data_IF_028910210260
#
_entry.id   IF_028910210260
#
_cell.length_a   1.000
_cell.length_b   1.000
_cell.length_c   1.000
_cell.angle_alpha   90.00
_cell.angle_beta   90.00
_cell.angle_gamma   90.00
#
_symmetry.space_group_name_H-M   'P 1'
#
loop_
_entity.id
_entity.type
_entity.pdbx_description
1 polymer ?
2 non-polymer ?
3 non-polymer ?
4 water ?
#
# COMPACT_ATOMS: atom_id res chain seq x y z
N UNK A 120 -31.57 11.44 -11.64
CA UNK A 120 -30.12 11.55 -11.70
C UNK A 120 -29.58 10.99 -13.00
N UNK A 121 -28.62 11.71 -13.59
CA UNK A 121 -28.06 11.34 -14.89
C UNK A 121 -26.74 10.58 -14.74
N UNK A 122 -26.10 10.31 -15.86
CA UNK A 122 -24.82 9.61 -15.87
C UNK A 122 -23.81 10.38 -15.03
N UNK A 123 -23.84 11.70 -15.10
CA UNK A 123 -22.92 12.55 -14.37
C UNK A 123 -23.02 12.31 -12.88
N UNK A 124 -24.25 12.14 -12.38
CA UNK A 124 -24.46 11.86 -10.96
C UNK A 124 -24.04 10.44 -10.64
N UNK A 125 -24.30 9.51 -11.55
CA UNK A 125 -23.82 8.14 -11.39
C UNK A 125 -22.31 8.16 -11.24
N UNK A 126 -21.67 8.90 -12.14
CA UNK A 126 -20.23 9.06 -12.09
C UNK A 126 -19.78 9.74 -10.80
N UNK A 127 -20.51 10.78 -10.41
CA UNK A 127 -20.14 11.58 -9.26
C UNK A 127 -20.52 10.92 -7.93
N UNK A 128 -21.51 10.03 -7.97
CA UNK A 128 -21.98 9.37 -6.76
C UNK A 128 -20.90 8.52 -6.12
N UNK A 129 -20.66 8.75 -4.83
CA UNK A 129 -19.63 8.03 -4.11
C UNK A 129 -18.22 8.46 -4.52
N UNK A 130 -18.12 9.24 -5.59
CA UNK A 130 -16.84 9.69 -6.10
C UNK A 130 -16.53 11.06 -5.52
N UNK A 131 -15.72 11.07 -4.46
CA UNK A 131 -15.44 12.29 -3.71
C UNK A 131 -14.63 13.31 -4.50
N UNK A 132 -14.23 12.96 -5.72
CA UNK A 132 -13.36 13.83 -6.50
C UNK A 132 -13.97 14.39 -7.77
N UNK A 133 -15.14 13.87 -8.14
CA UNK A 133 -15.88 14.48 -9.24
C UNK A 133 -17.31 14.73 -8.81
N UNK A 134 -17.76 15.93 -9.14
CA UNK A 134 -19.14 16.31 -8.98
C UNK A 134 -19.85 16.06 -10.29
N UNK A 135 -21.14 15.74 -10.23
CA UNK A 135 -21.93 15.62 -11.44
C UNK A 135 -21.92 16.94 -12.16
N UNK A 136 -21.78 18.02 -11.40
CA UNK A 136 -21.74 19.36 -11.96
C UNK A 136 -20.57 19.53 -12.92
N UNK A 137 -19.37 19.22 -12.47
CA UNK A 137 -18.19 19.43 -13.30
C UNK A 137 -18.26 18.54 -14.53
N UNK A 138 -18.85 17.36 -14.39
CA UNK A 138 -19.03 16.45 -15.52
C UNK A 138 -20.00 17.02 -16.53
N UNK A 139 -21.19 17.36 -16.06
CA UNK A 139 -22.17 18.05 -16.90
C UNK A 139 -21.52 19.30 -17.45
N UNK A 140 -20.80 20.01 -16.59
CA UNK A 140 -20.07 21.21 -16.99
C UNK A 140 -19.16 20.90 -18.15
N UNK A 141 -18.55 19.72 -18.12
CA UNK A 141 -17.64 19.31 -19.17
C UNK A 141 -18.38 18.93 -20.44
N UNK A 142 -19.42 18.11 -20.29
CA UNK A 142 -20.23 17.70 -21.43
C UNK A 142 -20.83 18.91 -22.11
N UNK A 143 -21.32 19.85 -21.30
CA UNK A 143 -21.92 21.07 -21.83
C UNK A 143 -20.86 21.93 -22.53
N UNK A 144 -19.63 21.86 -22.03
CA UNK A 144 -18.54 22.65 -22.61
C UNK A 144 -18.13 22.11 -23.97
N UNK A 145 -18.40 20.83 -24.21
CA UNK A 145 -18.02 20.18 -25.45
C UNK A 145 -19.12 20.27 -26.49
N UNK A 146 -18.90 21.08 -27.52
CA UNK A 146 -19.86 21.24 -28.60
C UNK A 146 -19.95 20.01 -29.48
N UNK A 147 -20.98 19.96 -30.32
CA UNK A 147 -21.21 18.80 -31.18
C UNK A 147 -20.12 18.64 -32.23
N UNK A 148 -19.48 19.74 -32.61
CA UNK A 148 -18.44 19.71 -33.63
C UNK A 148 -17.06 19.70 -33.00
N UNK A 149 -17.01 19.48 -31.69
CA UNK A 149 -15.75 19.42 -30.99
C UNK A 149 -14.89 18.33 -31.62
N UNK A 150 -13.69 18.70 -32.05
CA UNK A 150 -12.75 17.72 -32.54
C UNK A 150 -12.27 16.93 -31.33
N UNK A 151 -11.67 15.77 -31.57
CA UNK A 151 -11.11 15.00 -30.46
C UNK A 151 -10.15 15.84 -29.63
N UNK A 152 -9.42 16.72 -30.29
CA UNK A 152 -8.46 17.59 -29.64
C UNK A 152 -9.17 18.60 -28.72
N UNK A 153 -10.28 19.15 -29.20
CA UNK A 153 -11.06 20.11 -28.42
C UNK A 153 -11.54 19.47 -27.13
N UNK A 154 -12.05 18.26 -27.27
CA UNK A 154 -12.60 17.52 -26.14
C UNK A 154 -11.57 17.37 -25.04
N UNK A 155 -10.38 16.93 -25.43
CA UNK A 155 -9.31 16.69 -24.46
C UNK A 155 -8.91 17.98 -23.76
N UNK A 156 -8.83 19.06 -24.53
CA UNK A 156 -8.50 20.36 -23.97
C UNK A 156 -9.45 20.70 -22.82
N UNK A 157 -10.75 20.59 -23.09
CA UNK A 157 -11.77 20.92 -22.11
C UNK A 157 -11.67 20.01 -20.88
N UNK A 158 -11.55 18.71 -21.13
CA UNK A 158 -11.42 17.74 -20.06
C UNK A 158 -10.25 18.09 -19.17
N UNK A 159 -9.12 18.38 -19.80
CA UNK A 159 -7.90 18.74 -19.10
C UNK A 159 -8.05 20.01 -18.27
N UNK A 160 -8.77 20.99 -18.80
CA UNK A 160 -8.98 22.25 -18.10
C UNK A 160 -9.68 22.05 -16.76
N UNK A 161 -10.78 21.29 -16.77
CA UNK A 161 -11.63 21.15 -15.61
C UNK A 161 -11.12 20.09 -14.66
N UNK A 162 -10.36 19.14 -15.22
CA UNK A 162 -9.94 17.96 -14.49
C UNK A 162 -8.46 17.73 -14.71
N UNK A 163 -7.69 17.88 -13.64
CA UNK A 163 -6.24 17.77 -13.72
C UNK A 163 -5.82 16.31 -13.60
N UNK A 164 -6.61 15.54 -12.87
CA UNK A 164 -6.29 14.16 -12.60
C UNK A 164 -6.63 13.27 -13.80
N UNK A 165 -5.60 12.66 -14.43
CA UNK A 165 -5.84 11.81 -15.60
C UNK A 165 -6.91 10.76 -15.37
N UNK A 166 -6.94 10.22 -14.15
CA UNK A 166 -7.96 9.25 -13.78
C UNK A 166 -9.33 9.88 -13.93
N UNK A 167 -9.46 11.07 -13.36
CA UNK A 167 -10.71 11.79 -13.38
C UNK A 167 -11.01 12.28 -14.78
N UNK A 168 -9.97 12.63 -15.53
CA UNK A 168 -10.12 12.99 -16.94
C UNK A 168 -10.68 11.83 -17.73
N UNK A 169 -10.03 10.68 -17.59
CA UNK A 169 -10.46 9.50 -18.30
C UNK A 169 -11.88 9.17 -17.89
N UNK A 170 -12.14 9.29 -16.59
CA UNK A 170 -13.48 9.11 -16.05
C UNK A 170 -14.42 10.05 -16.77
N UNK A 171 -13.98 11.30 -16.89
CA UNK A 171 -14.77 12.32 -17.55
C UNK A 171 -15.03 11.93 -19.00
N UNK A 172 -14.04 11.40 -19.65
CA UNK A 172 -14.16 11.04 -21.04
C UNK A 172 -15.07 9.89 -21.28
N UNK A 173 -15.03 8.98 -20.37
CA UNK A 173 -15.92 7.86 -20.41
C UNK A 173 -17.28 8.38 -20.29
N UNK A 174 -17.44 9.25 -19.34
CA UNK A 174 -18.70 9.91 -19.10
C UNK A 174 -19.16 10.53 -20.41
N UNK A 175 -18.26 11.26 -21.00
CA UNK A 175 -18.58 12.03 -22.20
C UNK A 175 -18.94 11.16 -23.39
N UNK A 176 -18.11 10.18 -23.70
CA UNK A 176 -18.41 9.27 -24.79
C UNK A 176 -19.75 8.62 -24.53
N UNK A 177 -19.95 8.26 -23.27
CA UNK A 177 -21.09 7.48 -22.84
C UNK A 177 -22.36 8.30 -22.71
N UNK A 178 -22.21 9.56 -22.31
CA UNK A 178 -23.36 10.44 -22.17
C UNK A 178 -23.78 11.01 -23.51
N UNK A 179 -23.00 10.68 -24.55
CA UNK A 179 -23.25 11.22 -25.89
C UNK A 179 -24.04 10.22 -26.73
N UNK A 180 -25.25 10.60 -27.16
CA UNK A 180 -26.05 9.66 -27.95
C UNK A 180 -25.45 9.39 -29.33
N UNK A 181 -25.71 8.21 -29.91
CA UNK A 181 -25.20 7.88 -31.24
C UNK A 181 -25.75 8.80 -32.34
N UNK A 182 -26.80 9.55 -32.00
CA UNK A 182 -27.33 10.55 -32.91
C UNK A 182 -26.24 11.56 -33.24
N UNK A 183 -25.54 12.02 -32.19
CA UNK A 183 -24.34 12.83 -32.37
C UNK A 183 -23.20 11.91 -32.78
N UNK A 184 -23.37 11.26 -33.92
CA UNK A 184 -22.42 10.26 -34.40
C UNK A 184 -21.03 10.84 -34.58
N UNK A 185 -20.97 12.08 -35.06
CA UNK A 185 -19.70 12.74 -35.26
C UNK A 185 -19.06 13.13 -33.93
N UNK A 186 -19.86 13.69 -33.01
CA UNK A 186 -19.35 14.05 -31.69
C UNK A 186 -18.89 12.81 -30.95
N UNK A 187 -19.72 11.78 -30.95
CA UNK A 187 -19.35 10.59 -30.21
C UNK A 187 -18.09 10.01 -30.80
N UNK A 188 -17.98 10.03 -32.12
CA UNK A 188 -16.77 9.52 -32.76
C UNK A 188 -15.60 10.40 -32.39
N UNK A 189 -15.86 11.70 -32.26
CA UNK A 189 -14.82 12.63 -31.79
C UNK A 189 -14.47 12.33 -30.34
N UNK A 190 -15.48 12.20 -29.49
CA UNK A 190 -15.29 11.87 -28.09
C UNK A 190 -14.60 10.53 -27.95
N UNK A 191 -15.05 9.56 -28.76
CA UNK A 191 -14.41 8.26 -28.79
C UNK A 191 -12.96 8.45 -29.17
N UNK A 192 -12.73 9.22 -30.23
CA UNK A 192 -11.37 9.48 -30.67
C UNK A 192 -10.59 10.24 -29.60
N UNK A 193 -11.25 11.20 -28.97
CA UNK A 193 -10.63 11.96 -27.88
C UNK A 193 -10.23 11.01 -26.78
N UNK A 194 -11.18 10.20 -26.35
CA UNK A 194 -10.90 9.27 -25.27
C UNK A 194 -9.86 8.27 -25.70
N UNK A 195 -9.98 7.79 -26.93
CA UNK A 195 -8.97 6.92 -27.49
C UNK A 195 -7.63 7.60 -27.44
N UNK A 196 -7.62 8.88 -27.79
CA UNK A 196 -6.41 9.66 -27.73
C UNK A 196 -5.94 9.80 -26.28
N UNK A 197 -6.84 10.22 -25.39
CA UNK A 197 -6.49 10.39 -23.98
C UNK A 197 -5.96 9.09 -23.41
N UNK A 198 -6.63 8.00 -23.75
CA UNK A 198 -6.22 6.69 -23.30
C UNK A 198 -4.90 6.33 -23.94
N UNK A 199 -4.77 6.64 -25.23
CA UNK A 199 -3.51 6.44 -25.92
C UNK A 199 -2.42 7.24 -25.21
N UNK A 200 -2.76 8.47 -24.83
CA UNK A 200 -1.82 9.33 -24.10
C UNK A 200 -1.43 8.73 -22.76
N UNK A 201 -2.43 8.54 -21.90
CA UNK A 201 -2.14 8.22 -20.52
C UNK A 201 -2.02 6.75 -20.26
N UNK A 202 -2.62 5.96 -21.13
CA UNK A 202 -2.70 4.54 -20.92
C UNK A 202 -3.08 4.28 -19.48
N UNK A 203 -2.27 3.50 -18.81
CA UNK A 203 -2.55 3.08 -17.46
C UNK A 203 -2.67 4.21 -16.45
N UNK A 204 -1.86 5.24 -16.61
CA UNK A 204 -1.91 6.37 -15.69
C UNK A 204 -3.31 6.91 -15.55
N UNK A 205 -4.01 6.94 -16.68
CA UNK A 205 -5.40 7.32 -16.69
C UNK A 205 -6.23 6.14 -16.25
N UNK A 206 -6.06 5.03 -16.96
CA UNK A 206 -6.98 3.92 -16.85
C UNK A 206 -6.80 3.20 -15.52
N UNK A 207 -5.56 2.97 -15.13
CA UNK A 207 -5.29 2.33 -13.85
C UNK A 207 -5.77 3.17 -12.68
N UNK A 208 -5.42 4.44 -12.69
CA UNK A 208 -5.86 5.35 -11.63
C UNK A 208 -7.37 5.43 -11.66
N UNK A 209 -7.93 5.51 -12.85
CA UNK A 209 -9.38 5.54 -13.01
C UNK A 209 -9.97 4.31 -12.37
N UNK A 210 -9.37 3.16 -12.66
CA UNK A 210 -9.89 1.89 -12.16
C UNK A 210 -10.02 1.86 -10.64
N UNK A 211 -9.13 2.56 -9.94
CA UNK A 211 -9.12 2.51 -8.48
C UNK A 211 -9.54 3.81 -7.81
N UNK A 212 -10.35 4.59 -8.52
CA UNK A 212 -10.77 5.89 -8.01
C UNK A 212 -11.42 5.79 -6.64
N UNK A 213 -12.47 4.98 -6.54
CA UNK A 213 -13.22 4.85 -5.30
C UNK A 213 -12.33 4.39 -4.16
N UNK A 214 -11.53 3.37 -4.43
CA UNK A 214 -10.62 2.83 -3.43
C UNK A 214 -9.74 3.96 -2.87
N UNK A 215 -9.15 4.74 -3.77
CA UNK A 215 -8.25 5.81 -3.37
C UNK A 215 -8.96 6.80 -2.47
N UNK A 216 -10.23 7.06 -2.76
CA UNK A 216 -10.97 8.05 -2.01
C UNK A 216 -11.35 7.54 -0.63
N UNK A 217 -11.73 6.27 -0.58
CA UNK A 217 -12.10 5.61 0.66
C UNK A 217 -10.97 5.72 1.67
N UNK A 218 -9.77 5.36 1.22
CA UNK A 218 -8.63 5.29 2.10
C UNK A 218 -7.98 6.63 2.31
N UNK A 219 -8.12 7.52 1.33
CA UNK A 219 -7.71 8.89 1.50
C UNK A 219 -8.44 9.46 2.70
N UNK A 220 -9.73 9.12 2.79
CA UNK A 220 -10.57 9.61 3.87
C UNK A 220 -10.08 9.08 5.22
N UNK A 221 -9.82 7.78 5.28
CA UNK A 221 -9.40 7.16 6.53
C UNK A 221 -8.04 7.71 6.95
N UNK A 222 -7.17 7.91 5.96
CA UNK A 222 -5.83 8.41 6.19
C UNK A 222 -5.81 9.91 6.37
N UNK A 223 -6.92 10.55 6.00
CA UNK A 223 -6.98 12.00 5.91
C UNK A 223 -5.85 12.48 5.00
N UNK A 224 -5.77 11.86 3.82
CA UNK A 224 -4.82 12.26 2.78
C UNK A 224 -5.57 12.43 1.47
N UNK A 225 -4.85 12.81 0.42
CA UNK A 225 -5.47 13.01 -0.88
C UNK A 225 -5.68 11.67 -1.59
N UNK A 226 -6.87 11.46 -2.18
CA UNK A 226 -7.08 10.26 -2.99
C UNK A 226 -6.11 10.16 -4.16
N UNK A 227 -5.87 11.29 -4.83
CA UNK A 227 -4.97 11.29 -5.98
C UNK A 227 -3.59 10.82 -5.55
N UNK A 228 -3.15 11.28 -4.38
CA UNK A 228 -1.88 10.86 -3.82
C UNK A 228 -1.88 9.36 -3.67
N UNK A 229 -3.00 8.82 -3.21
CA UNK A 229 -3.11 7.38 -3.05
C UNK A 229 -3.12 6.69 -4.42
N UNK A 230 -3.81 7.26 -5.39
CA UNK A 230 -3.82 6.68 -6.74
C UNK A 230 -2.43 6.73 -7.35
N UNK A 231 -1.74 7.84 -7.09
CA UNK A 231 -0.39 7.99 -7.56
C UNK A 231 0.45 6.90 -6.92
N UNK A 232 0.33 6.80 -5.60
CA UNK A 232 0.98 5.75 -4.84
C UNK A 232 0.61 4.41 -5.46
N UNK A 233 -0.66 4.26 -5.75
CA UNK A 233 -1.15 3.02 -6.30
C UNK A 233 -0.52 2.70 -7.65
N UNK A 234 -0.52 3.68 -8.56
CA UNK A 234 0.02 3.47 -9.89
C UNK A 234 1.50 3.19 -9.78
N UNK A 235 2.10 3.90 -8.84
CA UNK A 235 3.47 3.68 -8.48
C UNK A 235 3.63 2.22 -8.09
N UNK A 236 2.87 1.79 -7.10
CA UNK A 236 2.94 0.42 -6.63
C UNK A 236 2.66 -0.56 -7.77
N UNK A 237 1.73 -0.22 -8.65
CA UNK A 237 1.31 -1.15 -9.70
C UNK A 237 1.97 -0.93 -11.05
N UNK A 238 2.79 0.10 -11.17
CA UNK A 238 3.46 0.39 -12.43
C UNK A 238 4.64 -0.54 -12.64
N UNK A 239 4.89 -1.37 -11.64
CA UNK A 239 6.02 -2.26 -11.69
C UNK A 239 5.81 -3.31 -10.64
N UNK A 240 6.54 -4.41 -10.77
CA UNK A 240 6.57 -5.40 -9.72
C UNK A 240 7.13 -4.73 -8.48
N UNK A 241 6.48 -4.95 -7.35
CA UNK A 241 6.98 -4.48 -6.08
C UNK A 241 6.84 -5.58 -5.07
N UNK A 242 7.96 -5.93 -4.46
CA UNK A 242 7.95 -6.86 -3.35
C UNK A 242 7.43 -6.17 -2.11
N UNK A 243 7.04 -6.95 -1.12
CA UNK A 243 6.63 -6.43 0.17
C UNK A 243 7.62 -5.43 0.75
N UNK A 244 8.89 -5.81 0.76
CA UNK A 244 9.94 -4.95 1.28
C UNK A 244 9.93 -3.61 0.58
N UNK A 245 9.85 -3.65 -0.74
CA UNK A 245 9.81 -2.44 -1.54
C UNK A 245 8.58 -1.64 -1.20
N UNK A 246 7.46 -2.33 -0.98
CA UNK A 246 6.24 -1.66 -0.59
C UNK A 246 6.44 -1.02 0.78
N UNK A 247 6.94 -1.78 1.75
CA UNK A 247 7.17 -1.22 3.08
C UNK A 247 8.09 0.00 3.01
N UNK A 248 9.22 -0.15 2.33
CA UNK A 248 10.17 0.95 2.20
C UNK A 248 9.53 2.13 1.48
N UNK A 249 8.76 1.83 0.45
CA UNK A 249 8.04 2.84 -0.31
C UNK A 249 7.06 3.59 0.58
N UNK A 250 6.57 2.93 1.62
CA UNK A 250 5.51 3.50 2.46
C UNK A 250 6.00 4.10 3.80
N UNK A 251 7.07 3.57 4.33
CA UNK A 251 7.50 3.94 5.66
C UNK A 251 7.70 5.40 5.89
N UNK A 252 8.28 6.03 4.92
CA UNK A 252 8.60 7.43 5.06
C UNK A 252 7.39 8.29 4.76
N UNK A 253 6.36 7.66 4.24
CA UNK A 253 5.16 8.35 3.80
C UNK A 253 4.06 8.25 4.81
N UNK A 254 4.10 7.20 5.61
CA UNK A 254 3.01 6.92 6.52
C UNK A 254 3.53 6.39 7.84
N UNK A 255 2.82 6.77 8.90
CA UNK A 255 3.01 6.11 10.18
C UNK A 255 2.69 4.66 9.96
N UNK A 256 3.12 3.82 10.88
CA UNK A 256 2.84 2.41 10.76
C UNK A 256 1.35 2.16 10.78
N UNK A 257 0.65 2.89 11.64
CA UNK A 257 -0.80 2.83 11.67
C UNK A 257 -1.34 3.08 10.26
N UNK A 258 -0.85 4.14 9.62
CA UNK A 258 -1.36 4.54 8.32
C UNK A 258 -0.90 3.61 7.21
N UNK A 259 0.27 3.03 7.36
CA UNK A 259 0.74 2.08 6.37
C UNK A 259 -0.20 0.91 6.25
N UNK A 260 -0.72 0.48 7.39
CA UNK A 260 -1.68 -0.60 7.42
C UNK A 260 -2.86 -0.19 6.55
N UNK A 261 -3.28 1.04 6.73
CA UNK A 261 -4.42 1.57 5.99
C UNK A 261 -4.07 1.65 4.51
N UNK A 262 -2.89 2.17 4.20
CA UNK A 262 -2.45 2.27 2.82
C UNK A 262 -2.39 0.90 2.14
N UNK A 263 -1.86 -0.08 2.86
CA UNK A 263 -1.76 -1.43 2.33
C UNK A 263 -3.13 -1.91 1.91
N UNK A 264 -4.11 -1.69 2.79
CA UNK A 264 -5.49 -2.07 2.52
C UNK A 264 -5.96 -1.40 1.24
N UNK A 265 -5.59 -0.13 1.09
CA UNK A 265 -5.92 0.60 -0.11
C UNK A 265 -5.35 -0.05 -1.36
N UNK A 266 -4.05 -0.34 -1.31
CA UNK A 266 -3.37 -0.93 -2.46
C UNK A 266 -4.05 -2.21 -2.87
N UNK A 267 -4.34 -3.02 -1.86
CA UNK A 267 -5.03 -4.28 -2.07
C UNK A 267 -6.33 -4.04 -2.78
N UNK A 268 -7.08 -3.08 -2.26
CA UNK A 268 -8.40 -2.81 -2.78
C UNK A 268 -8.29 -2.37 -4.23
N UNK A 269 -7.33 -1.49 -4.52
CA UNK A 269 -7.19 -0.95 -5.85
C UNK A 269 -6.83 -2.03 -6.85
N UNK A 270 -5.91 -2.90 -6.47
CA UNK A 270 -5.47 -3.92 -7.40
C UNK A 270 -6.53 -4.95 -7.65
N UNK A 271 -7.21 -5.34 -6.58
CA UNK A 271 -8.35 -6.23 -6.69
C UNK A 271 -9.30 -5.62 -7.69
N UNK A 272 -9.52 -4.33 -7.56
CA UNK A 272 -10.44 -3.62 -8.41
C UNK A 272 -10.02 -3.71 -9.88
N UNK A 273 -8.74 -3.52 -10.13
CA UNK A 273 -8.25 -3.51 -11.50
C UNK A 273 -8.29 -4.87 -12.16
N UNK A 274 -7.97 -5.89 -11.38
CA UNK A 274 -7.98 -7.24 -11.91
C UNK A 274 -9.39 -7.63 -12.38
N UNK A 276 -11.48 -5.39 -13.38
CA UNK A 276 -11.75 -4.51 -14.59
C UNK A 276 -11.09 -5.04 -15.85
N UNK A 277 -9.89 -5.60 -15.71
CA UNK A 277 -9.12 -6.02 -16.88
C UNK A 277 -8.95 -4.87 -17.85
N UNK A 278 -8.44 -5.14 -19.04
CA UNK A 278 -8.31 -4.11 -20.04
C UNK A 278 -6.85 -3.96 -20.38
N UNK A 279 -6.58 -3.37 -21.56
CA UNK A 279 -5.21 -3.44 -22.06
C UNK A 279 -4.24 -2.65 -21.17
N UNK A 280 -4.76 -1.95 -20.16
CA UNK A 280 -3.93 -1.13 -19.26
C UNK A 280 -3.90 -1.69 -17.88
N UNK A 281 -4.54 -2.83 -17.71
CA UNK A 281 -4.44 -3.53 -16.45
C UNK A 281 -3.38 -4.60 -16.63
N UNK A 282 -2.22 -4.42 -15.97
CA UNK A 282 -1.18 -5.44 -16.00
C UNK A 282 -1.63 -6.52 -15.07
N UNK A 283 -2.59 -7.31 -15.54
CA UNK A 283 -3.27 -8.28 -14.68
C UNK A 283 -2.31 -9.16 -13.93
N UNK A 284 -1.37 -9.77 -14.65
CA UNK A 284 -0.36 -10.65 -14.07
C UNK A 284 0.38 -9.89 -12.97
N UNK A 285 0.79 -8.67 -13.31
CA UNK A 285 1.56 -7.82 -12.42
C UNK A 285 0.82 -7.49 -11.12
N UNK A 286 -0.45 -7.15 -11.25
CA UNK A 286 -1.27 -6.80 -10.09
C UNK A 286 -1.40 -7.97 -9.14
N UNK A 287 -1.51 -9.16 -9.71
CA UNK A 287 -1.62 -10.35 -8.90
C UNK A 287 -0.43 -10.46 -7.99
N UNK A 288 0.76 -10.30 -8.57
CA UNK A 288 1.98 -10.42 -7.80
C UNK A 288 2.02 -9.32 -6.77
N UNK A 289 1.62 -8.13 -7.17
CA UNK A 289 1.65 -6.99 -6.26
C UNK A 289 0.73 -7.18 -5.07
N UNK A 290 -0.41 -7.80 -5.30
CA UNK A 290 -1.35 -8.03 -4.22
C UNK A 290 -0.76 -9.02 -3.23
N UNK A 291 -0.09 -10.02 -3.76
CA UNK A 291 0.61 -10.98 -2.93
C UNK A 291 1.60 -10.22 -2.05
N UNK A 292 2.34 -9.32 -2.67
CA UNK A 292 3.37 -8.59 -1.98
C UNK A 292 2.76 -7.62 -0.98
N UNK A 293 1.60 -7.09 -1.31
CA UNK A 293 0.98 -6.12 -0.43
C UNK A 293 0.38 -6.83 0.77
N UNK A 294 -0.17 -8.01 0.56
CA UNK A 294 -0.67 -8.80 1.67
C UNK A 294 0.49 -9.08 2.62
N UNK A 295 1.65 -9.39 2.05
CA UNK A 295 2.83 -9.59 2.85
C UNK A 295 3.13 -8.35 3.67
N UNK A 296 3.06 -7.19 3.03
CA UNK A 296 3.29 -5.93 3.72
C UNK A 296 2.38 -5.79 4.93
N UNK A 297 1.10 -6.08 4.73
CA UNK A 297 0.13 -6.00 5.81
C UNK A 297 0.56 -6.87 6.99
N UNK A 298 0.99 -8.07 6.66
CA UNK A 298 1.49 -8.99 7.65
C UNK A 298 2.65 -8.36 8.41
N UNK A 299 3.51 -7.69 7.66
CA UNK A 299 4.68 -7.08 8.26
C UNK A 299 4.27 -5.96 9.19
N UNK A 300 3.33 -5.14 8.74
CA UNK A 300 2.87 -4.03 9.56
C UNK A 300 2.27 -4.51 10.87
N UNK A 301 1.51 -5.59 10.80
CA UNK A 301 0.91 -6.14 11.99
C UNK A 301 2.00 -6.54 12.96
N UNK A 302 3.03 -7.17 12.43
CA UNK A 302 4.16 -7.57 13.24
C UNK A 302 4.81 -6.35 13.87
N UNK A 303 5.01 -5.31 13.08
CA UNK A 303 5.60 -4.09 13.59
C UNK A 303 4.78 -3.54 14.75
N UNK A 304 3.45 -3.62 14.62
CA UNK A 304 2.57 -3.13 15.65
C UNK A 304 2.76 -3.94 16.92
N UNK A 305 2.99 -5.21 16.75
CA UNK A 305 3.24 -6.08 17.87
C UNK A 305 4.39 -5.54 18.69
N UNK A 306 5.41 -5.20 17.98
CA UNK A 306 6.61 -4.71 18.61
C UNK A 306 6.42 -3.32 19.19
N UNK A 307 5.61 -2.52 18.52
CA UNK A 307 5.35 -1.15 18.96
C UNK A 307 4.91 -1.08 20.41
N UNK A 308 4.08 -2.02 20.83
CA UNK A 308 3.49 -1.95 22.16
C UNK A 308 4.40 -2.57 23.21
N UNK A 309 5.19 -3.56 22.81
CA UNK A 309 5.94 -4.37 23.77
C UNK A 309 7.37 -3.91 23.96
N UNK A 310 7.96 -3.39 22.90
CA UNK A 310 9.33 -2.95 22.96
C UNK A 310 9.51 -1.88 24.06
N UNK A 311 8.67 -0.84 24.07
CA UNK A 311 8.84 0.19 25.11
C UNK A 311 8.79 -0.37 26.52
N UNK A 312 7.84 -1.26 26.74
CA UNK A 312 7.64 -1.89 28.03
C UNK A 312 8.92 -2.58 28.45
N UNK A 313 9.43 -3.37 27.52
CA UNK A 313 10.66 -4.09 27.71
C UNK A 313 11.78 -3.14 28.08
N UNK A 314 11.95 -2.13 27.24
CA UNK A 314 13.05 -1.20 27.43
C UNK A 314 12.89 -0.41 28.72
N UNK A 315 11.67 0.00 29.04
CA UNK A 315 11.42 0.75 30.28
C UNK A 315 11.69 -0.09 31.52
N UNK A 316 11.28 -1.35 31.45
CA UNK A 316 11.47 -2.26 32.56
C UNK A 316 12.95 -2.50 32.78
N UNK A 317 13.68 -2.65 31.68
CA UNK A 317 15.12 -2.77 31.76
C UNK A 317 15.68 -1.49 32.39
N UNK A 318 15.26 -0.35 31.86
CA UNK A 318 15.69 0.94 32.36
C UNK A 318 15.43 1.12 33.85
N UNK A 319 14.23 0.72 34.29
CA UNK A 319 13.81 0.90 35.68
C UNK A 319 14.79 0.25 36.64
N UNK A 320 15.42 -0.83 36.19
CA UNK A 320 16.37 -1.55 37.01
C UNK A 320 17.80 -1.20 36.68
N UNK A 321 17.97 -0.05 36.03
CA UNK A 321 19.30 0.47 35.73
C UNK A 321 19.97 -0.26 34.59
N UNK A 322 19.21 -1.05 33.83
CA UNK A 322 19.75 -1.69 32.64
C UNK A 322 19.60 -0.74 31.47
N UNK A 323 20.72 -0.21 30.99
CA UNK A 323 20.68 0.71 29.88
C UNK A 323 20.51 -0.06 28.58
N UNK A 324 19.54 0.38 27.80
CA UNK A 324 19.34 -0.13 26.46
C UNK A 324 19.63 1.01 25.52
N UNK A 325 20.06 0.70 24.28
CA UNK A 325 20.31 1.76 23.30
C UNK A 325 19.11 2.69 23.21
N UNK A 326 19.32 3.96 23.52
CA UNK A 326 18.20 4.90 23.66
C UNK A 326 17.40 5.02 22.37
N UNK A 327 18.06 4.78 21.24
CA UNK A 327 17.40 4.88 19.94
C UNK A 327 16.70 3.58 19.59
N UNK A 328 16.90 2.56 20.41
CA UNK A 328 16.23 1.31 20.17
C UNK A 328 14.74 1.52 20.30
N UNK A 329 14.02 1.16 19.26
CA UNK A 329 12.59 1.31 19.23
C UNK A 329 11.98 0.09 18.58
N UNK A 330 10.67 0.05 18.52
CA UNK A 330 10.00 -1.14 18.04
C UNK A 330 10.32 -1.45 16.59
N UNK A 331 10.54 -0.41 15.79
CA UNK A 331 10.78 -0.60 14.37
C UNK A 331 12.07 -1.37 14.18
N UNK A 332 13.14 -0.91 14.81
CA UNK A 332 14.41 -1.60 14.75
C UNK A 332 14.23 -3.02 15.23
N UNK A 333 13.51 -3.16 16.33
CA UNK A 333 13.25 -4.46 16.90
C UNK A 333 12.46 -5.30 15.89
N UNK A 334 11.40 -4.72 15.35
CA UNK A 334 10.57 -5.40 14.37
C UNK A 334 11.37 -5.73 13.12
N UNK A 335 12.17 -4.78 12.67
CA UNK A 335 12.97 -4.97 11.48
C UNK A 335 13.89 -6.17 11.67
N UNK A 336 14.52 -6.20 12.84
CA UNK A 336 15.44 -7.27 13.17
C UNK A 336 14.65 -8.55 13.17
N UNK A 337 13.46 -8.49 13.74
CA UNK A 337 12.56 -9.63 13.79
C UNK A 337 12.26 -10.16 12.40
N UNK A 338 11.99 -9.25 11.46
CA UNK A 338 11.63 -9.68 10.10
C UNK A 338 12.80 -10.09 9.22
N UNK A 340 15.22 -11.81 10.52
CA UNK A 340 15.21 -13.22 11.00
C UNK A 340 14.24 -14.15 10.22
N UNK A 341 12.97 -13.75 10.13
CA UNK A 341 11.99 -14.65 9.55
C UNK A 341 12.07 -14.66 8.02
N UNK A 342 12.63 -13.63 7.42
CA UNK A 342 12.79 -13.59 5.96
C UNK A 342 14.10 -14.24 5.55
N UNK A 343 14.97 -14.41 6.52
CA UNK A 343 16.23 -15.08 6.31
C UNK A 343 16.00 -16.41 5.62
N UNK A 344 16.63 -16.61 4.46
CA UNK A 344 16.54 -17.88 3.77
C UNK A 344 17.19 -18.95 4.64
N UNK A 345 18.12 -18.52 5.49
CA UNK A 345 18.90 -19.46 6.28
C UNK A 345 19.18 -18.91 7.67
N UNK A 346 18.11 -18.71 8.44
CA UNK A 346 18.24 -18.20 9.81
C UNK A 346 18.86 -19.25 10.69
N UNK A 347 19.40 -18.82 11.82
CA UNK A 347 19.88 -19.74 12.83
C UNK A 347 19.66 -19.08 14.18
N UNK A 348 19.82 -19.84 15.25
CA UNK A 348 19.61 -19.32 16.58
C UNK A 348 20.70 -18.31 16.86
N UNK A 349 21.88 -18.63 16.37
CA UNK A 349 23.03 -17.75 16.49
C UNK A 349 22.76 -16.44 15.74
N UNK A 351 19.87 -15.30 15.04
CA UNK A 351 18.78 -14.61 15.81
C UNK A 351 19.36 -13.86 16.99
N UNK A 352 20.09 -14.57 17.85
CA UNK A 352 20.68 -13.92 19.01
C UNK A 352 21.54 -12.77 18.56
N UNK A 353 22.31 -13.01 17.50
CA UNK A 353 23.20 -12.00 16.98
C UNK A 353 22.36 -10.83 16.54
N UNK A 354 21.31 -11.12 15.81
CA UNK A 354 20.38 -10.09 15.38
C UNK A 354 19.91 -9.29 16.60
N UNK A 355 19.57 -9.99 17.68
CA UNK A 355 19.07 -9.32 18.88
C UNK A 355 20.16 -8.56 19.60
N UNK A 356 21.33 -9.16 19.70
CA UNK A 356 22.43 -8.49 20.36
C UNK A 356 22.78 -7.24 19.57
N UNK A 357 22.83 -7.37 18.24
CA UNK A 357 23.03 -6.22 17.36
C UNK A 357 22.01 -5.16 17.67
N UNK A 358 20.83 -5.63 18.05
CA UNK A 358 19.69 -4.76 18.26
C UNK A 358 19.76 -4.04 19.61
N UNK A 359 19.89 -4.79 20.69
CA UNK A 359 19.73 -4.24 22.03
C UNK A 359 21.00 -4.29 22.87
N UNK A 360 22.06 -4.84 22.29
CA UNK A 360 23.29 -4.97 23.03
C UNK A 360 23.30 -6.27 23.80
N UNK A 361 24.09 -6.33 24.86
CA UNK A 361 24.43 -7.62 25.44
C UNK A 361 23.91 -7.85 26.85
N UNK A 362 23.20 -6.90 27.43
CA UNK A 362 22.66 -7.14 28.74
C UNK A 362 21.75 -8.35 28.65
N UNK A 363 22.00 -9.32 29.52
CA UNK A 363 21.31 -10.60 29.46
C UNK A 363 19.82 -10.38 29.51
N UNK A 364 19.37 -9.48 30.38
CA UNK A 364 17.95 -9.24 30.54
C UNK A 364 17.42 -8.55 29.29
N UNK A 365 18.24 -7.67 28.73
CA UNK A 365 17.83 -6.98 27.51
C UNK A 365 17.72 -7.95 26.34
N UNK A 366 18.77 -8.72 26.11
CA UNK A 366 18.77 -9.68 25.02
C UNK A 366 17.65 -10.67 25.22
N UNK A 367 17.57 -11.18 26.44
CA UNK A 367 16.54 -12.12 26.81
C UNK A 367 15.18 -11.52 26.55
N UNK A 368 15.02 -10.28 26.99
CA UNK A 368 13.81 -9.53 26.77
C UNK A 368 13.42 -9.56 25.31
N UNK A 369 14.35 -9.17 24.44
CA UNK A 369 14.06 -9.08 23.02
C UNK A 369 13.80 -10.45 22.40
N UNK A 370 14.65 -11.41 22.72
CA UNK A 370 14.45 -12.75 22.17
C UNK A 370 13.09 -13.25 22.58
N UNK A 371 12.76 -13.05 23.86
CA UNK A 371 11.45 -13.37 24.37
C UNK A 371 10.40 -12.65 23.56
N UNK A 372 10.68 -11.39 23.28
CA UNK A 372 9.76 -10.59 22.50
C UNK A 372 9.64 -11.15 21.09
N UNK A 373 10.77 -11.51 20.48
CA UNK A 373 10.74 -12.12 19.15
C UNK A 373 10.02 -13.43 19.18
N UNK A 374 10.30 -14.21 20.21
CA UNK A 374 9.68 -15.49 20.36
C UNK A 374 8.19 -15.29 20.42
N UNK A 375 7.76 -14.32 21.21
CA UNK A 375 6.35 -14.05 21.37
C UNK A 375 5.79 -13.52 20.04
N UNK A 376 6.59 -12.70 19.35
CA UNK A 376 6.18 -12.14 18.07
C UNK A 376 5.93 -13.23 17.04
N UNK A 377 6.76 -14.26 17.07
CA UNK A 377 6.68 -15.34 16.11
C UNK A 377 5.30 -15.97 16.07
N UNK A 378 4.75 -16.21 17.25
CA UNK A 378 3.42 -16.77 17.36
C UNK A 378 2.40 -15.84 16.73
N UNK A 379 2.71 -14.55 16.73
CA UNK A 379 1.78 -13.53 16.28
C UNK A 379 1.96 -13.18 14.81
N UNK A 380 3.07 -13.60 14.22
CA UNK A 380 3.38 -13.19 12.87
C UNK A 380 2.54 -13.94 11.84
N UNK A 381 2.09 -13.23 10.82
CA UNK A 381 1.28 -13.83 9.78
C UNK A 381 2.02 -14.96 9.07
N UNK A 382 1.27 -16.02 8.79
CA UNK A 382 1.79 -17.16 8.05
C UNK A 382 2.31 -16.76 6.67
N UNK A 383 1.78 -15.68 6.12
CA UNK A 383 2.24 -15.15 4.86
C UNK A 383 3.74 -14.95 4.83
N UNK A 384 4.27 -14.55 5.98
CA UNK A 384 5.65 -14.12 6.08
C UNK A 384 6.58 -15.28 6.32
N UNK A 385 6.03 -16.48 6.29
CA UNK A 385 6.82 -17.69 6.38
C UNK A 385 6.50 -18.52 5.15
N UNK A 386 7.53 -19.13 4.56
CA UNK A 386 7.29 -20.00 3.40
C UNK A 386 6.35 -21.13 3.82
N UNK A 387 6.37 -21.47 5.10
CA UNK A 387 5.47 -22.48 5.64
C UNK A 387 5.34 -22.38 7.15
N UNK A 388 4.40 -23.12 7.72
CA UNK A 388 4.25 -23.17 9.17
C UNK A 388 5.50 -23.74 9.80
N UNK A 389 6.13 -24.68 9.09
CA UNK A 389 7.37 -25.29 9.56
C UNK A 389 8.46 -24.23 9.77
N UNK A 391 8.05 -21.15 10.55
CA UNK A 391 7.77 -20.38 11.79
C UNK A 391 8.30 -21.14 12.99
N UNK A 392 7.99 -22.43 13.05
CA UNK A 392 8.44 -23.26 14.15
C UNK A 392 9.96 -23.26 14.20
N UNK A 393 10.57 -23.40 13.03
CA UNK A 393 12.03 -23.43 12.93
C UNK A 393 12.60 -22.16 13.52
N UNK A 394 11.99 -21.04 13.18
CA UNK A 394 12.41 -19.75 13.72
C UNK A 394 12.18 -19.68 15.23
N UNK A 395 11.08 -20.24 15.69
CA UNK A 395 10.76 -20.22 17.11
C UNK A 395 11.78 -21.03 17.85
N UNK A 396 12.09 -22.20 17.29
CA UNK A 396 13.11 -23.05 17.84
C UNK A 396 14.43 -22.30 17.90
N UNK A 397 14.74 -21.57 16.84
CA UNK A 397 15.97 -20.80 16.78
C UNK A 397 15.99 -19.75 17.88
N UNK A 398 14.87 -19.06 18.07
CA UNK A 398 14.78 -18.03 19.09
C UNK A 398 14.87 -18.63 20.50
N UNK A 399 14.15 -19.71 20.72
CA UNK A 399 14.21 -20.39 22.00
C UNK A 399 15.65 -20.78 22.27
N UNK A 400 16.31 -21.29 21.25
CA UNK A 400 17.70 -21.69 21.39
C UNK A 400 18.57 -20.49 21.68
N UNK A 401 18.26 -19.37 21.04
CA UNK A 401 18.97 -18.13 21.34
C UNK A 401 18.80 -17.79 22.81
N UNK A 402 17.55 -17.81 23.28
CA UNK A 402 17.26 -17.49 24.68
C UNK A 402 18.05 -18.33 25.64
N UNK A 403 18.10 -19.63 25.35
CA UNK A 403 18.91 -20.53 26.14
C UNK A 403 20.35 -20.07 26.10
N UNK A 404 20.85 -19.80 24.89
CA UNK A 404 22.24 -19.41 24.73
C UNK A 404 22.56 -18.20 25.59
N UNK A 405 21.65 -17.22 25.61
CA UNK A 405 21.85 -16.01 26.40
C UNK A 405 22.06 -16.34 27.87
N UNK A 406 21.08 -17.01 28.46
CA UNK A 406 21.17 -17.38 29.86
C UNK A 406 22.36 -18.28 30.15
N UNK A 407 22.61 -19.23 29.27
CA UNK A 407 23.76 -20.11 29.39
C UNK A 407 25.03 -19.29 29.45
N UNK A 408 25.15 -18.34 28.53
CA UNK A 408 26.35 -17.53 28.41
C UNK A 408 26.34 -16.36 29.39
N UNK A 409 25.24 -16.20 30.12
CA UNK A 409 25.15 -15.16 31.14
C UNK A 409 26.07 -15.46 32.31
N UNK A 410 26.59 -14.41 32.96
CA UNK A 410 27.52 -14.56 34.07
C UNK A 410 26.98 -13.94 35.36
N UNK A 411 26.09 -12.96 35.24
CA UNK A 411 25.55 -12.29 36.42
C UNK A 411 24.42 -13.11 37.06
#
# INVERSE_FOLDING_TARGET
MKHHHHHHPMSDYDIPTTENLYFQGAMAASGGTGGLGGTQGVNLAAVEAAAAKADAAEVVASQEGSEMNMIQQSQDLTNPAAATRTKKKEEKFQTLESRKKGEAGKAEKKSESTEEKPDTDLADKYASGNSEISGQELRGLRDAIGDDASPEDILALVQEKIKDPALQSTALDYLVQTTPPSQGKLKEALIQARNTHTEQFGRTAIGAKNILFASQEYADQLNVSPSGLRSLYLEVTGDTHTCDQLLSMLQDRYTYQDMAIVSSFLMKGMATELXRQGPYVPSAQLQVLMTETRNLQAVLTSYDYFESRVPILLDSLKAEGIQTPSDLNFVKVAESYHXIINDKFPTASXVEREVRNLIGDDVDSVTGVLNLFFSALRQTSSRLFSSADXRQQLGAMIANALDAVNINNEDYPKASDFPKPYPWS
#
